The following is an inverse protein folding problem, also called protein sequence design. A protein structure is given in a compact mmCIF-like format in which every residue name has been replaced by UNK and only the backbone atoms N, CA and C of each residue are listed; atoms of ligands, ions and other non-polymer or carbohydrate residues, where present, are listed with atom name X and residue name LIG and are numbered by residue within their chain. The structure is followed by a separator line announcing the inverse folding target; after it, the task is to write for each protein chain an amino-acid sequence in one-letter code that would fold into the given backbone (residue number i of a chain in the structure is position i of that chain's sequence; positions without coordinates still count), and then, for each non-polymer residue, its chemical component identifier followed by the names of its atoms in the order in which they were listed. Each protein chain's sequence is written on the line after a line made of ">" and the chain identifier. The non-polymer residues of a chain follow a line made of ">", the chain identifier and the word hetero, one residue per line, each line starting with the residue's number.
data_IF_233224087929
#
_entry.id   IF_233224087929
#
_cell.length_a   1.000
_cell.length_b   1.000
_cell.length_c   1.000
_cell.angle_alpha   90.00
_cell.angle_beta   90.00
_cell.angle_gamma   90.00
#
_symmetry.space_group_name_H-M   'P 1'
#
loop_
_entity.id
_entity.type
_entity.pdbx_description
1 polymer ?
#
# COMPACT_ATOMS: atom_id res chain seq x y z
N UNK A 1 6.56 -11.20 10.99
CA UNK A 1 6.84 -10.07 10.73
C UNK A 1 4.89 -9.72 11.99
N UNK A 2 5.39 -9.68 12.95
CA UNK A 2 3.76 -9.17 13.57
C UNK A 2 3.91 -7.63 13.96
N UNK A 3 2.89 -6.96 14.52
CA UNK A 3 2.89 -5.64 14.85
C UNK A 3 3.60 -5.09 15.96
N UNK A 4 3.90 -6.36 17.25
CA UNK A 4 4.90 -6.01 17.83
C UNK A 4 5.99 -6.12 18.38
N UNK A 5 6.66 -6.60 16.96
CA UNK A 5 8.26 -6.94 16.49
C UNK A 5 8.54 -5.36 16.33
N UNK A 6 7.33 -4.77 15.26
CA UNK A 6 7.87 -3.50 14.30
C UNK A 6 7.74 -2.54 15.68
N UNK A 7 6.61 -2.36 16.19
CA UNK A 7 6.60 -1.23 17.73
C UNK A 7 7.73 -1.60 18.85
N UNK A 8 8.70 -2.89 18.93
CA UNK A 8 9.80 -2.90 19.86
C UNK A 8 11.33 -2.65 18.88
N UNK A 9 11.30 -3.20 17.81
CA UNK A 9 12.71 -3.39 17.27
C UNK A 9 12.92 -2.72 15.76
N UNK A 10 12.15 -1.81 15.18
CA UNK A 10 12.20 -0.86 14.36
C UNK A 10 11.85 0.50 14.18
N UNK A 11 12.99 0.82 13.59
CA UNK A 11 12.89 2.24 13.15
C UNK A 11 13.36 2.67 12.36
N UNK A 12 12.45 3.79 11.70
CA UNK A 12 12.32 3.68 10.48
C UNK A 12 12.52 5.48 10.08
N UNK A 13 13.21 5.75 9.17
CA UNK A 13 13.18 6.95 8.70
C UNK A 13 12.78 7.07 7.20
N UNK A 14 11.29 6.05 6.79
CA UNK A 14 10.84 5.96 5.63
C UNK A 14 10.01 6.99 5.50
N UNK A 15 10.03 7.78 4.24
CA UNK A 15 8.83 8.35 3.35
C UNK A 15 8.15 7.39 2.90
N UNK A 16 7.94 6.17 2.72
CA UNK A 16 6.76 5.54 2.27
C UNK A 16 7.07 3.56 2.76
N UNK A 17 6.26 3.43 2.95
CA UNK A 17 6.54 1.32 3.31
C UNK A 17 5.23 1.22 2.22
N UNK A 18 5.38 0.40 1.74
CA UNK A 18 4.40 -0.66 0.71
C UNK A 18 4.18 -1.95 1.70
N UNK A 19 3.02 -2.52 1.49
CA UNK A 19 2.61 -3.60 2.66
C UNK A 19 1.50 -3.77 1.26
N UNK A 20 2.20 -5.07 0.09
CA UNK A 20 1.90 -5.75 -0.66
C UNK A 20 1.42 -7.18 -0.52
N UNK A 21 0.85 -7.81 0.61
CA UNK A 21 0.62 -8.81 0.67
C UNK A 21 -0.63 -9.49 0.78
N UNK A 22 -1.17 -10.56 0.13
CA UNK A 22 -2.28 -11.26 -0.40
C UNK A 22 -3.31 -11.34 1.09
N UNK A 23 -2.40 -10.89 2.22
CA UNK A 23 -3.14 -11.29 3.57
C UNK A 23 -3.13 -10.47 4.45
N UNK A 24 -2.84 -9.37 4.11
CA UNK A 24 -1.75 -8.31 4.94
C UNK A 24 -3.61 -7.45 5.54
N UNK A 25 -4.97 -7.77 4.72
CA UNK A 25 -6.00 -7.42 5.41
C UNK A 25 -6.39 -8.51 6.09
N UNK A 26 -6.10 -10.12 5.89
CA UNK A 26 -6.90 -10.88 6.66
C UNK A 26 -6.23 -11.37 7.70
N UNK A 27 -6.33 -10.42 9.25
CA UNK A 27 -5.52 -10.67 10.95
C UNK A 27 -6.68 -12.04 10.63
N UNK A 28 -5.54 -13.35 10.40
CA UNK A 28 -5.81 -14.43 11.03
C UNK A 28 -5.85 -13.86 12.90
N UNK A 29 -6.95 -13.63 13.28
CA UNK A 29 -7.67 -13.80 14.59
C UNK A 29 -6.07 -14.00 15.56
N UNK A 30 -5.47 -12.76 15.50
CA UNK A 30 -4.44 -12.45 16.50
C UNK A 30 -5.61 -10.68 16.68
N UNK A 31 -5.74 -10.35 17.85
CA UNK A 31 -6.79 -9.50 18.55
C UNK A 31 -5.90 -8.38 18.74
N UNK A 32 -5.97 -7.17 17.59
CA UNK A 32 -5.26 -6.10 17.29
C UNK A 32 -3.61 -6.04 15.89
N UNK A 33 -4.02 -7.18 15.65
CA UNK A 33 -2.72 -7.26 14.24
C UNK A 33 -3.23 -7.13 12.91
N UNK A 34 -4.41 -7.35 13.03
CA UNK A 34 -5.04 -6.86 11.38
C UNK A 34 -4.21 -5.67 10.57
N UNK A 35 -4.54 -5.19 9.31
CA UNK A 35 -4.38 -4.16 8.53
C UNK A 35 -4.00 -2.90 9.64
N UNK A 36 -4.84 -2.64 10.25
CA UNK A 36 -5.21 -1.35 10.80
C UNK A 36 -3.91 -1.36 12.13
N UNK A 37 -3.39 -2.95 12.56
CA UNK A 37 -2.99 -3.01 13.62
C UNK A 37 -0.97 -2.27 12.76
N UNK A 38 -1.07 -3.54 11.72
CA UNK A 38 0.17 -3.23 10.88
C UNK A 38 0.79 -1.66 10.24
N UNK A 39 -0.46 -1.10 9.98
CA UNK A 39 -0.63 0.32 9.85
C UNK A 39 -0.15 1.53 10.68
N UNK A 40 -0.67 0.84 11.79
CA UNK A 40 0.00 1.67 12.90
C UNK A 40 0.64 1.37 13.40
N UNK A 41 1.48 0.06 13.70
CA UNK A 41 3.13 -0.31 14.04
C UNK A 41 4.08 0.03 12.66
N UNK A 42 3.39 0.35 11.53
CA UNK A 42 4.55 1.50 10.88
C UNK A 42 4.70 2.43 11.13
N UNK A 43 3.76 3.26 11.43
CA UNK A 43 3.63 4.91 11.24
C UNK A 43 4.28 4.77 12.96
N UNK A 44 3.91 4.17 13.40
CA UNK A 44 4.85 4.37 15.17
C UNK A 44 6.33 4.28 14.96
N UNK A 45 7.11 3.40 13.86
CA UNK A 45 8.36 2.94 13.73
C UNK A 45 8.45 4.60 13.16
N UNK A 46 7.93 5.22 12.57
CA UNK A 46 8.89 6.15 11.75
C UNK A 46 8.57 6.32 10.15
N UNK A 47 7.41 5.48 9.74
CA UNK A 47 7.11 5.77 8.38
C UNK A 47 6.00 7.65 8.35
N UNK A 48 6.45 7.91 7.32
CA UNK A 48 4.89 8.86 6.96
C UNK A 48 4.07 8.65 6.52
N UNK A 49 4.29 7.24 5.32
CA UNK A 49 2.95 7.21 4.70
C UNK A 49 3.34 5.96 4.41
N UNK A 50 2.10 4.83 4.09
CA UNK A 50 1.82 3.28 3.89
C UNK A 50 0.85 2.96 3.08
N UNK A 51 1.45 2.72 1.90
CA UNK A 51 0.85 2.03 0.34
C UNK A 51 0.37 0.67 1.30
N UNK A 52 -0.88 0.31 1.16
CA UNK A 52 -1.00 -0.66 1.63
C UNK A 52 -2.44 -1.59 1.24
N UNK A 53 -2.27 -2.63 0.70
CA UNK A 53 -3.39 -3.56 -0.07
C UNK A 53 -4.65 -3.95 1.17
N UNK A 54 -5.79 -3.48 0.64
CA UNK A 54 -7.50 -3.86 1.43
C UNK A 54 -7.43 -5.51 0.81
N UNK A 55 -7.39 -6.19 -0.22
CA UNK A 55 -7.63 -7.71 -0.34
C UNK A 55 -6.00 -8.35 -1.15
N UNK A 56 -6.38 -9.37 -1.11
CA UNK A 56 -5.82 -10.52 -2.45
C UNK A 56 -5.72 -10.26 -3.54
N UNK A 57 -5.06 -9.51 -4.21
CA UNK A 57 -5.15 -8.80 -6.30
C UNK A 57 -3.72 -10.08 -6.34
N UNK A 58 -4.15 -10.07 -8.19
CA UNK A 58 -3.33 -10.93 -8.68
C UNK A 58 -1.87 -9.80 -8.75
N UNK A 59 -1.14 -11.20 -8.71
CA UNK A 59 0.80 -10.46 -8.79
C UNK A 59 0.41 -9.70 -10.15
N UNK A 60 0.05 -9.83 -11.16
CA UNK A 60 0.58 -8.95 -12.52
C UNK A 60 -0.26 -7.60 -12.20
N UNK A 61 -1.49 -7.72 -11.52
CA UNK A 61 -1.98 -6.38 -11.16
C UNK A 61 -1.04 -5.48 -10.51
N UNK A 62 -0.81 -5.74 -9.29
CA UNK A 62 0.26 -5.24 -8.44
C UNK A 62 1.32 -4.95 -9.13
N UNK A 63 2.17 -5.64 -9.68
CA UNK A 63 3.33 -5.08 -10.95
C UNK A 63 2.79 -4.10 -11.49
N UNK A 64 1.85 -4.36 -12.23
CA UNK A 64 1.58 -2.97 -13.05
C UNK A 64 1.10 -1.73 -12.52
N UNK A 65 0.25 -2.02 -11.47
CA UNK A 65 0.08 -0.23 -10.63
C UNK A 65 1.25 0.14 -9.92
N UNK A 66 1.99 -0.92 -9.58
CA UNK A 66 3.12 -0.37 -8.82
C UNK A 66 4.48 0.04 -9.52
N UNK A 67 4.22 -0.22 -10.85
CA UNK A 67 5.46 0.30 -11.79
C UNK A 67 5.03 1.69 -12.26
N UNK A 68 3.54 1.88 -12.39
CA UNK A 68 3.05 3.22 -12.67
C UNK A 68 3.30 3.99 -11.31
N UNK A 69 2.89 3.59 -10.32
CA UNK A 69 3.20 4.66 -9.31
C UNK A 69 4.44 4.39 -8.74
N UNK A 70 5.32 3.86 -8.99
CA UNK A 70 6.79 4.16 -8.62
C UNK A 70 7.32 5.19 -9.61
N UNK A 71 6.94 4.88 -10.84
CA UNK A 71 7.25 5.82 -12.06
C UNK A 71 6.74 7.41 -12.15
N UNK A 72 5.25 7.43 -11.33
CA UNK A 72 5.23 9.06 -11.15
C UNK A 72 5.41 9.79 -9.74
N UNK A 73 5.53 8.82 -8.77
CA UNK A 73 7.17 9.35 -7.65
C UNK A 73 8.65 9.68 -7.89
N UNK A 74 8.71 8.66 -8.86
CA UNK A 74 10.27 9.26 -9.18
C UNK A 74 10.09 10.41 -10.37
N UNK A 75 9.29 10.80 -10.90
CA UNK A 75 9.22 11.81 -11.89
C UNK A 75 8.33 13.62 -10.67
N UNK A 76 8.65 13.06 -9.37
CA UNK A 76 8.32 13.79 -8.28
C UNK A 76 6.57 14.11 -8.17
N UNK A 77 6.20 13.07 -8.56
CA UNK A 77 4.77 13.55 -8.49
C UNK A 77 4.50 13.45 -6.95
N UNK A 78 3.24 13.86 -6.24
CA UNK A 78 2.86 13.41 -4.52
C UNK A 78 2.24 12.39 -4.65
N UNK A 79 2.75 11.00 -3.61
CA UNK A 79 1.46 10.15 -3.15
C UNK A 79 0.38 9.47 -3.63
N UNK A 80 0.05 10.53 -3.35
CA UNK A 80 -2.02 10.45 -3.80
C UNK A 80 -2.04 10.56 -5.18
N UNK A 81 -1.74 11.80 -5.76
CA UNK A 81 -1.35 12.15 -7.28
C UNK A 81 -1.31 10.84 -7.68
N UNK A 82 0.22 10.06 -7.62
CA UNK A 82 0.76 9.54 -8.46
C UNK A 82 -0.38 8.34 -8.35
N UNK A 83 -0.45 7.74 -7.26
CA UNK A 83 -1.14 6.50 -6.80
C UNK A 83 -3.19 6.45 -7.19
N UNK A 84 -3.52 7.97 -7.47
CA UNK A 84 -4.93 7.93 -8.25
C UNK A 84 -4.67 7.84 -9.88
N UNK A 85 -3.56 8.25 -10.22
CA UNK A 85 -3.00 8.56 -12.05
C UNK A 85 -2.90 7.37 -12.17
N UNK A 86 -1.87 6.33 -11.20
CA UNK A 86 -1.70 4.48 -11.81
C UNK A 86 -3.06 3.84 -11.37
N UNK A 87 -4.15 4.30 -10.83
CA UNK A 87 -5.23 3.50 -10.85
C UNK A 87 -6.11 3.98 -12.16
N UNK A 88 -5.83 5.71 -12.15
CA UNK A 88 -6.81 6.22 -13.56
C UNK A 88 -6.11 5.42 -14.54
N UNK A 89 -5.02 5.40 -14.93
CA UNK A 89 -4.71 4.91 -16.03
C UNK A 89 -4.46 3.12 -16.22
N UNK A 90 -4.82 2.08 -15.28
CA UNK A 90 -5.16 0.60 -15.33
C UNK A 90 -6.57 0.94 -15.61
N UNK A 91 -7.60 1.65 -15.34
CA UNK A 91 -8.89 1.79 -15.88
C UNK A 91 -8.84 1.91 -17.36
N UNK A 92 -8.34 3.43 -17.96
CA UNK A 92 -8.01 3.61 -19.61
C UNK A 92 -7.40 2.43 -20.20
N UNK A 93 -6.18 1.79 -19.70
CA UNK A 93 -5.77 0.60 -20.20
C UNK A 93 -6.83 -0.56 -20.85
N UNK A 94 -8.07 -0.26 -20.46
CA UNK A 94 -8.44 -1.30 -20.63
C UNK A 94 -8.63 -3.07 -19.99
N UNK A 95 -9.77 -4.17 -20.48
CA UNK A 95 -9.03 -5.21 -20.21
C UNK A 95 -9.41 -5.64 -18.67
N UNK A 96 -8.70 -6.93 -18.53
CA UNK A 96 -8.66 -7.46 -17.28
C UNK A 96 -8.22 -6.97 -16.07
N UNK A 97 -7.66 -5.83 -16.84
CA UNK A 97 -6.77 -5.19 -15.56
C UNK A 97 -8.06 -3.63 -15.46
N UNK A 98 -8.86 -3.52 -16.05
CA UNK A 98 -9.76 -2.24 -15.06
C UNK A 98 -10.61 -2.51 -14.46
N UNK A 99 -11.10 -3.80 -14.35
CA UNK A 99 -12.06 -4.24 -13.32
C UNK A 99 -11.64 -3.81 -11.96
N UNK A 100 -12.80 -3.02 -10.92
CA UNK A 100 -12.15 -2.28 -9.50
C UNK A 100 -11.09 -3.10 -8.83
N UNK A 101 -11.36 -4.68 -8.77
CA UNK A 101 -10.49 -5.79 -8.10
C UNK A 101 -9.14 -5.75 -8.01
N UNK A 102 -8.75 -5.15 -9.73
CA UNK A 102 -7.49 -5.15 -9.48
C UNK A 102 -6.51 -3.83 -9.36
N UNK A 103 -7.36 -2.68 -9.21
CA UNK A 103 -6.63 -1.52 -8.81
C UNK A 103 -7.06 -0.35 -7.36
N UNK A 104 -8.57 -0.89 -7.42
CA UNK A 104 -9.06 -0.24 -6.23
C UNK A 104 -8.59 -1.17 -4.69
N UNK A 105 -7.63 -2.20 -4.67
CA UNK A 105 -6.75 -3.13 -3.91
C UNK A 105 -6.05 -1.92 -3.10
N UNK A 106 -5.94 -1.32 -3.54
CA UNK A 106 -4.46 -0.39 -3.03
C UNK A 106 -4.79 1.12 -1.99
N UNK A 107 -4.56 1.58 -0.99
CA UNK A 107 -4.84 2.76 -0.35
C UNK A 107 -3.46 3.57 0.10
N UNK A 108 -3.90 4.46 0.27
CA UNK A 108 -2.70 5.14 0.58
C UNK A 108 -3.23 5.65 2.10
N UNK A 109 -2.09 5.75 3.39
CA UNK A 109 -2.49 6.08 4.82
C UNK A 109 -0.84 6.61 5.19
N UNK A 110 -1.99 8.03 5.24
CA UNK A 110 -0.39 9.69 6.22
C UNK A 110 -0.47 10.12 4.97
N UNK A 111 0.77 10.99 5.00
CA UNK A 111 1.25 12.11 4.56
C UNK A 111 0.69 13.10 4.38
N UNK A 112 0.17 13.71 5.64
CA UNK A 112 -0.78 14.89 6.13
C UNK A 112 -0.09 16.36 5.26
N UNK A 113 0.64 15.99 4.36
CA UNK A 113 0.92 17.41 3.95
C UNK A 113 0.49 18.37 2.74
#
# INVERSE_FOLDING_TARGET
>A
LQAWEIFERVRLDADLVTLSSCETGLGRDAAGEGLIGLTRAFQYAGARSILASLWSVSDRSTAELMQRFYALLRAGHPKDLALQAAQREMVRAGGASSHPYHWAAFELIGDWR
#
